data_IF_041222762526
#
_entry.id   IF_041222762526
#
_cell.length_a   1.000
_cell.length_b   1.000
_cell.length_c   1.000
_cell.angle_alpha   90.00
_cell.angle_beta   90.00
_cell.angle_gamma   90.00
#
_symmetry.space_group_name_H-M   'P 1'
#
loop_
_entity.id
_entity.type
_entity.pdbx_description
1 polymer ?
#
# COMPACT_ATOMS: atom_id res chain seq x y z
N UNK A 1 15.60 -22.07 -11.64
CA UNK A 1 14.79 -21.73 -11.14
C UNK A 1 14.33 -23.10 -10.78
N UNK A 2 14.64 -24.01 -9.76
CA UNK A 2 13.80 -25.53 -10.00
C UNK A 2 12.13 -25.65 -9.96
N UNK A 3 11.82 -26.73 -10.87
CA UNK A 3 10.74 -27.00 -11.72
C UNK A 3 9.82 -27.09 -10.10
N UNK A 4 10.32 -27.82 -8.93
CA UNK A 4 9.32 -27.76 -7.41
C UNK A 4 9.25 -26.43 -6.98
N UNK A 5 9.80 -25.21 -7.21
CA UNK A 5 9.12 -24.21 -6.62
C UNK A 5 8.09 -23.35 -7.54
N UNK A 6 8.10 -24.09 -8.59
CA UNK A 6 7.11 -23.67 -9.39
C UNK A 6 5.98 -24.27 -9.33
N UNK A 7 6.20 -25.65 -9.43
CA UNK A 7 4.70 -27.03 -8.70
C UNK A 7 3.91 -26.41 -6.94
N UNK A 8 4.84 -25.82 -6.16
CA UNK A 8 4.75 -25.33 -4.51
C UNK A 8 3.63 -24.24 -4.85
N UNK A 9 4.15 -22.94 -5.52
CA UNK A 9 3.53 -21.81 -6.12
C UNK A 9 2.01 -21.87 -6.33
N UNK A 10 1.84 -23.01 -7.45
CA UNK A 10 0.92 -23.48 -8.21
C UNK A 10 -0.26 -24.28 -7.17
N UNK A 11 0.43 -25.08 -6.44
CA UNK A 11 -0.51 -25.70 -4.91
C UNK A 11 -0.77 -24.76 -4.20
N UNK A 12 -0.22 -23.40 -3.72
CA UNK A 12 -0.73 -22.84 -3.30
C UNK A 12 -1.77 -21.85 -3.49
N UNK A 13 -1.47 -21.37 -4.63
CA UNK A 13 -2.80 -20.81 -5.51
C UNK A 13 -3.43 -21.20 -5.56
N UNK A 14 -3.98 -22.59 -5.82
CA UNK A 14 -5.11 -23.50 -6.21
C UNK A 14 -5.98 -23.74 -5.02
N UNK A 15 -5.01 -23.91 -3.71
CA UNK A 15 -5.61 -24.11 -2.24
C UNK A 15 -6.41 -22.52 -2.03
N UNK A 16 -5.55 -21.69 -2.15
CA UNK A 16 -6.38 -20.02 -2.00
C UNK A 16 -7.50 -19.58 -3.43
N UNK A 17 -7.67 -20.03 -4.32
CA UNK A 17 -8.37 -20.10 -4.97
C UNK A 17 -10.06 -20.05 -4.56
N UNK A 18 -10.52 -20.31 -3.72
CA UNK A 18 -11.05 -20.40 -3.27
C UNK A 18 -11.49 -20.25 -1.42
N UNK A 19 -10.59 -19.98 -1.02
CA UNK A 19 -10.52 -19.40 0.41
C UNK A 19 -10.56 -17.52 0.33
N UNK A 20 -11.54 -17.01 0.97
CA UNK A 20 -11.34 -15.97 1.46
C UNK A 20 -10.58 -15.91 2.84
N UNK A 21 -9.12 -15.26 2.35
CA UNK A 21 -8.28 -15.85 4.01
C UNK A 21 -8.55 -13.99 4.58
N UNK A 22 -9.57 -13.89 5.32
CA UNK A 22 -9.78 -12.98 6.48
C UNK A 22 -8.55 -12.73 7.19
N UNK A 23 -7.47 -12.13 7.28
CA UNK A 23 -6.47 -11.67 8.15
C UNK A 23 -7.43 -10.59 9.04
N UNK A 24 -7.59 -11.30 10.10
CA UNK A 24 -8.04 -10.48 11.10
C UNK A 24 -6.68 -9.71 11.82
N UNK A 25 -6.68 -8.83 11.28
CA UNK A 25 -5.25 -7.63 12.02
C UNK A 25 -6.22 -7.36 13.45
N UNK A 26 -5.02 -7.97 14.80
CA UNK A 26 -5.91 -7.78 15.73
C UNK A 26 -4.41 -6.81 16.41
N UNK A 27 -4.55 -5.45 16.48
CA UNK A 27 -3.61 -4.42 17.25
C UNK A 27 -3.21 -4.71 18.45
N UNK A 28 -2.11 -4.49 19.01
CA UNK A 28 -1.91 -4.42 20.72
C UNK A 28 -2.07 -3.18 21.13
N UNK A 29 -1.89 -2.10 20.10
CA UNK A 29 -1.69 -0.73 20.32
C UNK A 29 -1.83 -0.04 19.08
N UNK A 30 -2.08 1.77 19.50
CA UNK A 30 -2.39 2.48 18.39
C UNK A 30 -1.02 2.50 17.52
N UNK A 31 0.75 2.11 18.06
CA UNK A 31 1.68 2.39 17.62
C UNK A 31 2.20 1.29 16.53
N UNK A 32 1.63 0.05 17.10
CA UNK A 32 1.65 -1.07 16.11
C UNK A 32 0.85 -1.13 15.15
N UNK A 33 -0.48 -0.63 14.76
CA UNK A 33 -1.47 -0.39 13.88
C UNK A 33 -0.34 0.65 13.06
N UNK A 34 0.33 1.72 13.80
CA UNK A 34 1.14 2.77 12.87
C UNK A 34 1.92 2.06 11.74
N UNK A 35 3.09 1.30 12.44
CA UNK A 35 3.83 0.58 12.05
C UNK A 35 3.38 -0.34 10.95
N UNK A 36 2.30 -0.92 11.00
CA UNK A 36 1.69 -1.85 9.56
C UNK A 36 1.06 -0.85 8.76
N UNK A 37 0.36 1.05 8.49
CA UNK A 37 0.15 1.38 7.77
C UNK A 37 1.49 1.86 7.21
N UNK A 38 2.76 1.50 8.10
CA UNK A 38 3.93 2.19 7.59
C UNK A 38 4.32 1.58 6.01
N UNK A 39 4.26 0.06 6.46
CA UNK A 39 5.16 -1.17 5.79
C UNK A 39 3.75 -0.89 4.32
N UNK A 40 2.56 -0.93 4.52
CA UNK A 40 1.82 -1.01 3.40
C UNK A 40 1.21 0.50 2.75
N UNK A 41 1.61 1.30 3.19
CA UNK A 41 2.38 2.58 2.06
C UNK A 41 3.61 2.21 1.61
N UNK A 42 4.25 1.86 2.28
CA UNK A 42 5.71 1.90 1.07
C UNK A 42 5.60 0.12 0.34
N UNK A 43 4.85 -0.44 0.38
CA UNK A 43 4.63 -1.61 -0.21
C UNK A 43 3.76 -1.24 -1.39
N UNK A 44 2.53 -0.78 -1.55
CA UNK A 44 1.44 0.25 -1.60
C UNK A 44 2.67 1.23 -2.98
N UNK A 45 3.40 2.61 -2.36
CA UNK A 45 4.48 2.59 -3.45
C UNK A 45 5.27 1.95 -4.58
N UNK A 46 5.57 0.91 -3.86
CA UNK A 46 6.50 0.28 -4.49
C UNK A 46 5.86 -0.85 -6.41
N UNK A 47 4.45 -1.20 -5.34
CA UNK A 47 3.35 -1.42 -6.57
C UNK A 47 3.17 -0.04 -8.01
N UNK A 48 3.02 0.57 -7.36
CA UNK A 48 2.58 1.80 -8.38
C UNK A 48 3.78 2.26 -8.95
N UNK A 49 4.67 2.47 -8.03
CA UNK A 49 6.37 2.48 -9.27
C UNK A 49 6.23 1.28 -10.36
N UNK A 50 6.09 0.02 -10.25
CA UNK A 50 5.80 -1.04 -11.01
C UNK A 50 5.25 -1.12 -12.16
N UNK A 51 3.76 -0.65 -11.82
CA UNK A 51 2.66 -0.38 -12.75
C UNK A 51 2.97 1.17 -13.36
N UNK A 52 3.55 2.25 -13.04
CA UNK A 52 3.80 3.09 -14.21
C UNK A 52 4.99 2.60 -14.62
N UNK A 53 6.21 2.07 -14.71
CA UNK A 53 6.97 1.38 -15.45
C UNK A 53 6.06 0.62 -16.95
N UNK A 54 5.16 -0.04 -16.13
CA UNK A 54 4.47 -1.29 -17.01
C UNK A 54 3.81 -0.74 -17.91
N UNK A 55 2.94 0.22 -17.37
CA UNK A 55 1.19 0.79 -18.14
C UNK A 55 2.11 1.87 -19.11
N UNK A 56 3.17 2.59 -18.68
CA UNK A 56 3.49 4.01 -18.97
C UNK A 56 2.27 5.07 -19.50
N UNK A 57 1.41 5.59 -18.37
CA UNK A 57 0.64 5.98 -18.56
C UNK A 57 1.06 7.59 -19.61
N UNK A 58 -0.31 7.87 -20.41
CA UNK A 58 -0.52 8.98 -20.88
C UNK A 58 -0.10 10.52 -20.03
N UNK A 59 0.42 11.67 -20.78
CA UNK A 59 0.59 12.60 -19.60
C UNK A 59 -0.19 13.20 -18.70
N UNK A 60 -1.47 13.83 -18.99
CA UNK A 60 -2.97 13.70 -18.31
C UNK A 60 -3.06 12.70 -16.98
N UNK A 61 -2.69 11.59 -17.55
CA UNK A 61 -2.72 10.59 -15.96
C UNK A 61 -1.69 10.92 -15.46
N UNK A 62 -0.48 10.67 -16.21
CA UNK A 62 0.89 10.78 -15.45
C UNK A 62 0.79 12.27 -14.63
N UNK A 63 0.25 13.10 -14.74
CA UNK A 63 0.54 14.76 -14.31
C UNK A 63 -0.73 14.02 -12.79
N UNK A 64 -2.04 13.46 -13.03
CA UNK A 64 -2.68 13.26 -11.79
C UNK A 64 -2.30 12.28 -11.00
N UNK A 65 -1.85 11.20 -11.38
CA UNK A 65 -0.81 10.18 -10.48
C UNK A 65 0.29 11.02 -9.58
N UNK A 66 1.34 11.81 -10.01
CA UNK A 66 1.95 12.61 -9.47
C UNK A 66 1.49 13.44 -8.61
N UNK A 67 0.44 13.70 -9.29
CA UNK A 67 -0.30 14.53 -7.90
C UNK A 67 -0.82 14.39 -6.66
N UNK A 68 -1.42 13.38 -6.74
CA UNK A 68 -1.79 12.17 -5.68
C UNK A 68 -1.03 11.77 -5.06
N UNK A 69 0.65 11.25 -5.96
CA UNK A 69 1.46 10.74 -5.28
C UNK A 69 2.42 12.14 -3.95
N UNK A 70 2.25 13.71 -4.77
CA UNK A 70 3.03 14.41 -3.38
C UNK A 70 2.00 14.67 -2.63
N UNK A 71 0.55 14.73 -2.39
CA UNK A 71 -0.49 14.39 -1.16
C UNK A 71 -0.30 13.04 -0.63
N UNK A 72 0.07 12.16 -1.27
CA UNK A 72 0.05 10.65 0.01
C UNK A 72 1.77 10.88 0.99
N UNK A 73 2.66 11.42 0.17
CA UNK A 73 3.89 11.96 0.72
C UNK A 73 4.07 13.15 1.45
N UNK A 74 3.31 14.08 1.55
CA UNK A 74 3.32 15.07 2.44
C UNK A 74 2.71 14.30 3.61
N UNK A 75 1.12 13.61 3.58
CA UNK A 75 0.27 13.38 4.56
C UNK A 75 1.48 12.56 5.74
N UNK A 76 2.09 11.14 4.70
CA UNK A 76 3.26 10.66 5.61
C UNK A 76 4.61 11.20 6.30
N UNK A 77 4.72 12.37 5.93
CA UNK A 77 5.73 13.05 6.56
C UNK A 77 4.96 13.93 7.23
N UNK A 78 4.02 14.35 7.66
CA UNK A 78 3.04 14.74 8.91
C UNK A 78 2.95 13.55 9.69
N UNK A 79 2.49 12.33 8.85
CA UNK A 79 2.53 11.19 9.99
C UNK A 79 3.47 10.82 11.02
N UNK A 80 5.00 10.84 10.46
CA UNK A 80 6.28 10.90 11.06
C UNK A 80 5.81 11.79 12.06
N UNK A 81 5.93 13.57 11.34
CA UNK A 81 6.02 14.27 12.79
C UNK A 81 5.07 13.98 13.76
N UNK A 82 4.11 13.70 13.68
CA UNK A 82 2.73 13.34 14.99
C UNK A 82 3.80 12.19 15.84
N UNK A 83 4.37 11.47 15.10
CA UNK A 83 4.94 10.00 15.52
C UNK A 83 6.26 10.75 16.66
N UNK A 84 7.00 11.72 16.15
CA UNK A 84 7.87 12.25 16.67
C UNK A 84 7.30 12.96 17.88
N UNK A 85 6.23 13.51 18.06
CA UNK A 85 5.68 14.16 19.14
C UNK A 85 5.15 13.03 20.23
N UNK A 86 5.07 12.12 19.94
CA UNK A 86 4.55 10.79 20.75
C UNK A 86 2.96 10.71 20.25
N UNK A 87 2.40 11.07 19.58
CA UNK A 87 1.00 11.50 18.98
C UNK A 87 0.41 10.24 18.13
N UNK A 88 0.75 9.17 18.73
CA UNK A 88 0.59 7.72 17.30
C UNK A 88 -0.74 7.76 17.16
N UNK A 89 -1.85 8.12 17.78
CA UNK A 89 -3.49 8.69 17.60
C UNK A 89 -3.55 9.30 15.48
N UNK A 90 -2.98 10.69 15.81
CA UNK A 90 -2.87 11.47 14.99
C UNK A 90 -1.92 10.77 13.94
N UNK A 91 -0.79 10.64 13.91
CA UNK A 91 0.38 9.87 13.44
C UNK A 91 -0.44 9.10 12.20
N UNK A 92 -1.50 7.94 12.81
CA UNK A 92 -2.33 6.46 12.11
C UNK A 92 -3.07 7.44 11.05
N UNK A 93 -3.66 8.33 11.64
CA UNK A 93 -4.77 8.78 10.86
C UNK A 93 -4.33 9.17 9.31
N UNK A 94 -3.17 9.86 9.57
CA UNK A 94 -2.56 10.92 8.60
C UNK A 94 -2.21 9.91 7.58
N UNK A 95 -1.14 8.63 8.54
CA UNK A 95 -1.06 7.72 7.24
C UNK A 95 -1.61 6.71 7.04
N UNK A 96 -2.95 6.36 7.21
CA UNK A 96 -4.18 5.97 6.63
C UNK A 96 -4.50 6.54 5.59
N UNK A 97 -4.50 7.96 5.94
CA UNK A 97 -4.98 8.82 4.57
C UNK A 97 -3.60 8.79 3.50
N UNK A 98 -2.91 8.65 3.99
CA UNK A 98 -1.77 8.76 2.93
C UNK A 98 -2.01 7.38 1.62
N UNK A 99 -2.17 6.23 2.62
CA UNK A 99 -2.52 5.35 1.90
C UNK A 99 -4.17 4.99 1.35
N UNK A 100 -4.89 5.85 1.53
CA UNK A 100 -5.78 5.92 0.99
C UNK A 100 -5.75 6.70 -0.52
N UNK A 101 -4.97 7.74 -0.38
CA UNK A 101 -3.99 8.37 -1.26
C UNK A 101 -3.49 6.88 -2.34
N UNK A 102 -2.51 6.27 -2.19
CA UNK A 102 -2.36 5.10 -2.59
C UNK A 102 -3.14 4.31 -3.52
N UNK A 103 -4.09 3.99 -2.48
CA UNK A 103 -5.11 3.04 -3.10
C UNK A 103 -5.70 3.68 -4.69
N UNK A 104 -6.06 5.19 -4.14
CA UNK A 104 -6.59 5.69 -5.42
C UNK A 104 -6.22 5.57 -6.37
N UNK A 105 -4.53 5.96 -6.73
CA UNK A 105 -4.02 5.89 -7.76
C UNK A 105 -3.97 4.54 -8.43
N UNK A 106 -3.73 3.60 -7.07
CA UNK A 106 -3.85 2.19 -8.20
C UNK A 106 -5.02 1.39 -8.83
N UNK A 107 -6.01 2.18 -8.28
CA UNK A 107 -7.70 2.08 -8.86
C UNK A 107 -7.40 2.95 -9.85
N UNK A 108 -7.16 4.65 -10.26
CA UNK A 108 -6.90 4.73 -11.15
C UNK A 108 -6.11 3.76 -12.59
N UNK A 109 -4.95 3.55 -12.16
CA UNK A 109 -4.04 2.46 -12.66
C UNK A 109 -4.87 0.71 -12.79
N UNK A 110 -6.16 0.84 -12.43
CA UNK A 110 -6.77 -0.76 -12.68
C UNK A 110 -6.90 -1.98 -11.96
N UNK A 111 -5.94 -1.60 -10.81
CA UNK A 111 -5.71 -2.48 -9.75
C UNK A 111 -6.81 -2.15 -8.43
N UNK A 112 -7.44 -3.09 -7.95
CA UNK A 112 -8.42 -3.58 -7.34
C UNK A 112 -8.29 -4.20 -5.89
N UNK A 113 -8.54 -3.92 -4.68
CA UNK A 113 -8.16 -5.00 -3.48
C UNK A 113 -9.34 -4.60 -2.76
#
# INVERSE_FOLDING_TARGET
MSKAKNTLIQAIILINKNRTIEYKLDFANVAEEYEYELRRYTSQKMLIQLAIREQQPGPGKTAKIDQTLAIADALHEEAQSHVQSEQYREALNSQEMAVGKLNSVLRLMGYFF
#
